data_IF_559749744551
#
_entry.id   IF_559749744551
#
_cell.length_a   1.000
_cell.length_b   1.000
_cell.length_c   1.000
_cell.angle_alpha   90.00
_cell.angle_beta   90.00
_cell.angle_gamma   90.00
#
_symmetry.space_group_name_H-M   'P 1'
#
loop_
_entity.id
_entity.type
_entity.pdbx_description
1 polymer ?
#
# COMPACT_ATOMS: atom_id res chain seq x y z
N UNK A 1 2.26 -6.19 7.91
CA UNK A 1 0.85 -6.69 6.97
C UNK A 1 -0.53 -5.95 7.79
N UNK A 2 -0.43 -7.47 9.26
CA UNK A 2 -1.72 -7.17 9.50
C UNK A 2 -2.53 -5.75 10.32
N UNK A 3 -1.56 -4.80 10.61
CA UNK A 3 -1.53 -3.67 11.28
C UNK A 3 -2.28 -2.55 9.90
N UNK A 4 -1.62 -2.99 8.72
CA UNK A 4 -2.35 -2.51 7.51
C UNK A 4 -3.31 -2.50 7.04
N UNK A 5 -3.68 -3.82 7.18
CA UNK A 5 -5.50 -3.82 6.96
C UNK A 5 -6.19 -3.95 8.08
N UNK A 6 -5.61 -3.91 9.20
CA UNK A 6 -6.52 -3.11 10.60
C UNK A 6 -6.65 -1.79 10.52
N UNK A 7 -5.75 -0.91 9.75
CA UNK A 7 -5.68 0.53 9.74
C UNK A 7 -6.56 0.54 8.26
N UNK A 8 -6.39 0.03 7.48
CA UNK A 8 -7.55 0.52 6.26
C UNK A 8 -8.86 -0.02 6.57
N UNK A 9 -9.40 -1.19 7.34
CA UNK A 9 -10.53 -1.61 7.85
C UNK A 9 -11.46 -0.77 8.63
N UNK A 10 -10.05 0.52 9.81
CA UNK A 10 -10.71 1.24 10.32
C UNK A 10 -10.70 2.52 9.19
N UNK A 11 -10.63 2.66 8.29
CA UNK A 11 -11.17 4.36 8.13
C UNK A 11 -12.24 3.56 6.93
N UNK A 12 -12.33 2.47 6.30
CA UNK A 12 -13.75 1.84 5.45
C UNK A 12 -14.63 1.67 6.31
N UNK A 13 -14.68 1.42 7.37
CA UNK A 13 -15.83 1.42 8.26
C UNK A 13 -16.01 2.79 8.57
N UNK A 14 -15.27 3.88 8.12
CA UNK A 14 -16.08 4.96 8.77
C UNK A 14 -17.17 5.52 8.47
N UNK A 15 -18.08 6.30 8.56
CA UNK A 15 -19.13 6.70 8.14
C UNK A 15 -19.57 8.59 7.23
N UNK A 16 -20.35 7.85 6.40
CA UNK A 16 -20.64 9.03 5.87
C UNK A 16 -22.42 9.46 5.78
N UNK A 17 -23.18 10.55 5.37
CA UNK A 17 -24.16 10.81 5.36
C UNK A 17 -24.51 10.52 3.71
N UNK A 18 -25.06 9.53 2.98
CA UNK A 18 -25.54 10.03 1.87
C UNK A 18 -26.88 10.35 1.97
N UNK A 19 -27.17 10.67 0.49
CA UNK A 19 -28.84 11.23 -0.19
C UNK A 19 -29.36 10.06 -0.90
N UNK A 20 -30.01 8.92 -0.26
CA UNK A 20 -30.66 8.13 -0.99
C UNK A 20 -32.17 8.73 -0.94
N UNK A 21 -32.93 8.61 -2.03
CA UNK A 21 -34.24 9.04 -2.47
C UNK A 21 -34.52 10.27 -1.75
N UNK A 22 -33.95 10.84 -1.28
CA UNK A 22 -34.59 12.51 -0.37
C UNK A 22 -34.26 12.13 0.56
N UNK A 23 -33.69 11.05 1.24
CA UNK A 23 -33.45 10.94 2.49
C UNK A 23 -31.91 10.91 2.91
N UNK A 24 -31.37 11.28 4.28
CA UNK A 24 -30.34 11.29 4.31
C UNK A 24 -29.98 10.22 5.30
N UNK A 25 -29.02 9.16 5.04
CA UNK A 25 -28.75 7.63 5.70
C UNK A 25 -27.25 7.47 6.07
N UNK A 26 -26.54 6.94 7.09
CA UNK A 26 -25.49 6.90 7.26
C UNK A 26 -25.23 5.90 6.76
N UNK A 27 -24.11 5.73 5.51
CA UNK A 27 -23.80 4.66 5.31
C UNK A 27 -22.15 4.23 5.13
N UNK A 28 -21.48 3.36 5.07
CA UNK A 28 -19.87 3.12 5.43
C UNK A 28 -19.10 3.52 4.07
N UNK A 29 -17.65 4.23 4.34
CA UNK A 29 -17.45 4.70 2.86
C UNK A 29 -17.06 3.38 2.09
N UNK A 30 -16.95 1.90 2.05
CA UNK A 30 -16.93 1.51 1.53
C UNK A 30 -17.86 0.87 0.57
N UNK A 31 -18.87 1.79 1.00
CA UNK A 31 -20.69 1.66 0.16
C UNK A 31 -20.54 2.58 -0.64
N UNK A 32 -20.13 3.98 -0.55
CA UNK A 32 -19.80 4.71 -1.78
C UNK A 32 -19.88 5.02 -2.86
N UNK A 33 -20.38 5.03 -3.50
CA UNK A 33 -20.15 5.02 -5.43
C UNK A 33 -19.80 6.53 -5.91
N UNK A 34 -19.89 6.15 -7.11
CA UNK A 34 -19.38 7.36 -7.80
C UNK A 34 -21.35 7.54 -8.34
N UNK A 35 -21.25 9.44 -8.28
CA UNK A 35 -22.52 9.59 -8.30
C UNK A 35 -23.64 9.73 -7.65
N UNK A 36 -23.00 9.29 -5.90
CA UNK A 36 -23.82 9.45 -4.94
C UNK A 36 -23.81 10.69 -4.70
N UNK A 37 -24.42 11.36 -3.76
CA UNK A 37 -24.48 12.63 -3.01
C UNK A 37 -24.03 12.69 -1.92
N UNK A 38 -23.50 13.23 -1.82
CA UNK A 38 -22.91 13.19 0.06
C UNK A 38 -22.96 14.18 0.97
N UNK A 39 -23.72 14.27 2.35
CA UNK A 39 -23.46 15.36 2.85
C UNK A 39 -22.05 15.32 3.90
N UNK A 40 -21.31 16.76 4.10
CA UNK A 40 -20.51 16.31 4.63
C UNK A 40 -20.84 17.37 6.40
N UNK A 41 -20.40 17.66 7.61
CA UNK A 41 -20.59 17.79 8.27
C UNK A 41 -19.32 18.63 8.49
N UNK A 42 -19.50 19.75 9.46
CA UNK A 42 -18.44 20.85 9.62
C UNK A 42 -17.37 20.15 10.91
N UNK A 43 -16.25 19.54 10.54
CA UNK A 43 -15.04 19.18 10.98
C UNK A 43 -14.48 17.57 10.53
N UNK A 44 -15.68 17.29 9.57
CA UNK A 44 -16.13 15.98 9.02
C UNK A 44 -15.11 15.57 7.81
N UNK A 45 -14.19 14.66 7.56
CA UNK A 45 -13.22 14.14 6.77
C UNK A 45 -14.30 13.82 5.40
N UNK A 46 -13.83 14.15 4.44
CA UNK A 46 -14.09 13.62 2.94
C UNK A 46 -13.82 12.57 2.68
N UNK A 47 -14.92 11.37 2.58
CA UNK A 47 -14.44 9.82 1.96
C UNK A 47 -13.76 9.89 0.56
N UNK A 48 -14.40 10.62 -0.54
CA UNK A 48 -14.00 10.25 -2.07
C UNK A 48 -13.70 11.73 -2.58
N UNK A 49 -13.34 11.84 -3.76
CA UNK A 49 -13.47 13.05 -4.48
C UNK A 49 -14.91 13.15 -5.06
N UNK A 50 -15.15 14.73 -4.30
CA UNK A 50 -16.42 15.19 -4.57
C UNK A 50 -16.24 16.40 -5.08
N UNK A 51 -17.65 16.50 -6.09
CA UNK A 51 -17.98 18.02 -6.35
C UNK A 51 -18.79 18.99 -5.86
N UNK A 52 -18.01 19.55 -5.27
CA UNK A 52 -19.13 20.60 -4.29
C UNK A 52 -20.39 21.15 -5.03
N UNK A 53 -21.64 21.03 -4.86
CA UNK A 53 -22.88 21.16 -5.46
C UNK A 53 -23.07 22.37 -4.77
N UNK A 54 -23.41 22.10 -3.27
CA UNK A 54 -23.88 23.50 -2.11
C UNK A 54 -23.12 23.25 -0.35
N UNK A 55 -23.01 24.62 -0.11
CA UNK A 55 -22.44 24.45 1.21
C UNK A 55 -23.70 25.41 1.89
N UNK A 56 -23.25 25.71 3.32
CA UNK A 56 -23.60 26.93 4.44
C UNK A 56 -23.86 27.92 4.00
N UNK A 57 -22.19 28.10 3.74
CA UNK A 57 -21.65 29.63 3.17
C UNK A 57 -22.43 30.50 2.45
N UNK A 58 -22.30 31.62 1.90
CA UNK A 58 -22.71 32.43 1.15
C UNK A 58 -21.75 32.22 0.16
N UNK A 59 -22.60 32.16 -1.08
CA UNK A 59 -21.85 31.80 -2.44
C UNK A 59 -21.27 31.13 -2.60
N UNK A 60 -21.62 30.31 -2.18
CA UNK A 60 -21.66 28.91 -1.83
C UNK A 60 -20.22 28.20 -1.93
N UNK A 61 -19.55 29.04 -1.32
CA UNK A 61 -18.28 28.44 -0.46
C UNK A 61 -17.37 27.85 0.81
N UNK A 62 -16.77 27.11 0.70
CA UNK A 62 -16.50 26.11 1.67
C UNK A 62 -14.74 26.16 2.18
N UNK A 63 -14.56 26.27 3.28
CA UNK A 63 -13.39 25.44 3.61
C UNK A 63 -12.67 24.43 4.16
N UNK A 64 -11.65 23.95 3.04
CA UNK A 64 -11.16 22.97 3.68
C UNK A 64 -9.88 22.84 4.15
N UNK A 65 -9.44 22.51 5.49
CA UNK A 65 -7.98 22.03 5.48
C UNK A 65 -7.28 20.64 4.78
N UNK A 66 -5.90 20.61 4.03
CA UNK A 66 -5.64 19.66 3.07
C UNK A 66 -4.18 19.03 4.44
N UNK A 67 -3.89 19.17 5.61
CA UNK A 67 -3.16 18.71 6.03
C UNK A 67 -3.05 17.31 6.09
N UNK A 68 -3.54 16.52 5.95
CA UNK A 68 -3.42 15.02 5.52
C UNK A 68 -3.13 14.63 4.10
N UNK A 69 -3.02 15.24 3.14
CA UNK A 69 -2.74 15.23 1.97
C UNK A 69 -0.93 16.01 1.52
N UNK A 70 -0.86 17.33 2.26
CA UNK A 70 0.13 17.77 1.51
C UNK A 70 0.51 18.48 2.88
N UNK A 71 0.64 18.39 4.50
CA UNK A 71 1.11 18.79 5.50
C UNK A 71 0.74 20.43 5.35
N UNK A 72 -0.13 20.79 4.82
CA UNK A 72 -0.60 22.61 4.99
C UNK A 72 -1.96 22.82 5.73
N UNK A 73 -1.77 23.87 7.01
CA UNK A 73 -2.19 23.60 7.88
C UNK A 73 -3.52 25.23 7.75
N UNK A 74 -3.13 25.54 6.34
CA UNK A 74 -3.95 26.86 5.77
C UNK A 74 -4.99 25.87 5.52
N UNK A 75 -6.38 26.58 5.22
CA UNK A 75 -7.23 26.51 4.87
C UNK A 75 -7.07 26.93 3.56
N UNK A 76 -7.71 26.24 2.13
CA UNK A 76 -8.26 26.32 0.98
C UNK A 76 -9.67 26.49 0.97
N UNK A 77 -10.45 27.62 0.11
CA UNK A 77 -11.36 27.98 -0.35
C UNK A 77 -11.73 27.14 -1.43
N UNK A 78 -12.92 26.55 -1.53
CA UNK A 78 -13.31 25.90 -2.60
C UNK A 78 -15.10 26.86 -2.89
N UNK A 79 -15.62 26.84 -3.60
CA UNK A 79 -16.67 27.60 -4.26
C UNK A 79 -17.41 26.23 -5.38
N UNK A 80 -18.93 26.22 -4.84
CA UNK A 80 -19.65 25.48 -5.73
C UNK A 80 -19.96 26.15 -7.01
N UNK A 81 -20.80 25.17 -8.13
CA UNK A 81 -21.23 26.39 -9.13
C UNK A 81 -22.07 27.36 -8.46
N UNK A 82 -22.38 28.46 -8.63
CA UNK A 82 -23.58 29.23 -8.34
C UNK A 82 -25.04 28.38 -8.91
N UNK A 83 -25.12 27.93 -9.74
CA UNK A 83 -26.44 27.58 -10.39
C UNK A 83 -26.79 25.83 -9.67
N UNK A 84 -25.78 25.28 -8.74
CA UNK A 84 -26.11 24.21 -8.03
C UNK A 84 -26.09 24.61 -6.65
N UNK A 85 -25.46 25.78 -6.14
CA UNK A 85 -25.36 26.23 -4.83
C UNK A 85 -26.34 26.67 -4.31
N UNK A 86 -27.59 27.29 -4.94
CA UNK A 86 -29.10 26.94 -4.78
C UNK A 86 -29.85 25.84 -4.34
N UNK A 87 -29.48 24.58 -4.77
CA UNK A 87 -30.15 23.12 -4.07
C UNK A 87 -29.26 22.52 -2.49
N UNK A 88 -30.21 24.02 -1.80
CA UNK A 88 -30.00 23.17 -0.69
C UNK A 88 -30.75 22.37 -0.10
N UNK A 89 -32.07 22.28 -0.24
CA UNK A 89 -32.98 21.33 0.10
C UNK A 89 -32.40 19.71 -0.45
N UNK A 90 -32.67 19.17 0.59
CA UNK A 90 -32.80 17.43 -0.20
C UNK A 90 -33.48 17.18 -1.10
N UNK A 91 -34.52 17.59 -1.23
CA UNK A 91 -35.44 17.36 -2.17
C UNK A 91 -35.44 17.32 -3.47
N UNK A 92 -34.51 18.62 -3.46
CA UNK A 92 -33.93 19.54 -4.81
C UNK A 92 -32.65 18.71 -5.47
N UNK A 93 -31.83 17.96 -4.30
CA UNK A 93 -30.80 17.40 -4.78
C UNK A 93 -30.92 16.18 -5.05
N UNK A 94 -32.04 15.77 -4.44
CA UNK A 94 -32.94 14.33 -5.22
C UNK A 94 -33.64 14.38 -6.71
N UNK A 95 -33.69 15.18 -7.19
CA UNK A 95 -33.92 15.36 -7.99
C UNK A 95 -33.26 16.33 -9.12
N UNK A 96 -31.87 16.14 -8.97
CA UNK A 96 -30.72 16.40 -9.32
C UNK A 96 -30.33 16.12 -10.58
N UNK A 97 -30.72 16.01 -11.97
CA UNK A 97 -30.21 15.22 -13.03
C UNK A 97 -29.27 15.43 -13.94
N UNK A 98 -28.15 15.90 -13.36
CA UNK A 98 -26.71 16.54 -13.96
C UNK A 98 -26.28 15.62 -14.53
N UNK A 99 -25.50 15.71 -15.55
CA UNK A 99 -24.32 14.45 -15.79
C UNK A 99 -22.82 15.01 -15.40
N UNK A 100 -22.45 14.66 -15.09
CA UNK A 100 -20.71 15.15 -14.99
C UNK A 100 -19.60 14.36 -16.19
N UNK A 101 -19.07 15.20 -16.99
CA UNK A 101 -18.01 14.67 -17.71
C UNK A 101 -16.73 14.84 -17.65
N UNK A 102 -15.82 14.14 -17.11
CA UNK A 102 -14.43 15.01 -16.65
C UNK A 102 -13.23 14.26 -17.33
N UNK A 103 -12.11 14.45 -16.69
CA UNK A 103 -10.72 13.79 -17.45
C UNK A 103 -10.59 12.46 -16.33
N UNK A 104 -9.54 11.23 -16.91
CA UNK A 104 -9.47 9.93 -16.22
C UNK A 104 -9.25 10.23 -14.81
N UNK A 105 -9.05 9.23 -14.19
CA UNK A 105 -8.14 9.21 -12.66
C UNK A 105 -7.03 9.22 -12.94
N UNK A 106 -6.37 10.39 -12.15
CA UNK A 106 -5.05 10.72 -12.38
C UNK A 106 -4.43 11.09 -11.01
N UNK A 107 -2.93 11.31 -10.62
CA UNK A 107 -2.28 11.23 -9.69
C UNK A 107 -2.17 13.27 -9.26
N UNK A 108 -2.60 14.28 -10.35
CA UNK A 108 -2.37 15.30 -10.27
C UNK A 108 -3.09 15.91 -9.03
N UNK A 109 -3.08 16.34 -7.76
CA UNK A 109 -4.05 17.08 -7.15
C UNK A 109 -4.70 18.09 -6.98
N UNK A 110 -3.43 18.98 -8.10
CA UNK A 110 -3.59 20.22 -8.06
C UNK A 110 -4.49 20.65 -9.44
N UNK A 111 -4.79 19.88 -10.26
CA UNK A 111 -5.52 20.03 -11.66
C UNK A 111 -6.83 19.27 -11.73
N UNK A 112 -7.66 19.56 -12.17
CA UNK A 112 -9.24 18.44 -12.11
C UNK A 112 -9.95 19.72 -13.87
N UNK A 113 -9.93 18.71 -14.65
CA UNK A 113 -10.78 19.68 -15.50
C UNK A 113 -12.05 18.61 -15.46
N UNK A 114 -13.39 19.51 -15.60
CA UNK A 114 -14.51 18.73 -16.04
C UNK A 114 -15.62 19.65 -16.59
N UNK A 115 -16.90 18.93 -16.68
CA UNK A 115 -18.13 20.06 -17.27
C UNK A 115 -19.26 19.06 -16.73
N UNK A 116 -20.32 19.97 -16.20
CA UNK A 116 -21.41 19.87 -15.65
C UNK A 116 -22.02 19.97 -16.70
N UNK A 117 -23.24 19.03 -17.11
CA UNK A 117 -24.43 19.41 -17.97
C UNK A 117 -25.68 19.35 -17.35
N UNK A 118 -26.24 20.49 -17.46
CA UNK A 118 -27.32 20.45 -16.59
C UNK A 118 -28.60 21.20 -17.05
N UNK A 119 -29.76 20.99 -17.28
CA UNK A 119 -30.60 21.79 -18.08
C UNK A 119 -30.36 22.53 -19.49
N UNK A 120 -29.92 21.79 -20.43
CA UNK A 120 -29.17 22.43 -21.42
C UNK A 120 -28.28 23.47 -21.64
N UNK A 121 -27.61 23.69 -20.27
CA UNK A 121 -26.51 24.64 -20.13
C UNK A 121 -25.05 23.12 -19.40
N UNK A 122 -23.78 24.33 -20.16
CA UNK A 122 -22.56 23.51 -19.56
C UNK A 122 -21.89 24.33 -18.79
N UNK A 123 -21.41 23.72 -18.18
CA UNK A 123 -21.12 24.65 -16.71
C UNK A 123 -19.36 23.99 -16.64
N UNK A 124 -18.39 24.88 -16.87
CA UNK A 124 -16.80 24.02 -16.69
C UNK A 124 -16.16 23.99 -14.88
N UNK A 125 -15.66 22.64 -15.12
CA UNK A 125 -15.54 22.77 -13.89
C UNK A 125 -14.35 22.48 -13.62
N UNK A 126 -13.73 23.35 -12.48
CA UNK A 126 -11.91 23.55 -12.15
C UNK A 126 -12.02 22.47 -11.22
N UNK A 127 -10.09 22.54 -10.09
CA UNK A 127 -10.10 22.29 -8.97
C UNK A 127 -10.71 23.14 -7.89
N UNK A 128 -11.12 24.47 -7.99
CA UNK A 128 -11.44 24.85 -7.10
C UNK A 128 -12.87 24.45 -6.76
N UNK A 129 -13.87 24.08 -7.74
CA UNK A 129 -15.50 22.82 -7.11
C UNK A 129 -14.95 21.55 -6.67
N UNK A 130 -13.58 20.98 -6.64
CA UNK A 130 -13.48 19.62 -5.75
C UNK A 130 -13.06 19.82 -4.03
N UNK A 131 -13.82 18.89 -3.71
CA UNK A 131 -12.94 18.36 -2.41
C UNK A 131 -12.19 17.08 -2.31
N UNK A 132 -11.30 16.92 -2.08
CA UNK A 132 -10.44 16.07 -2.29
C UNK A 132 -10.53 14.78 -1.12
N UNK A 133 -10.32 13.04 -1.14
CA UNK A 133 -10.08 12.33 -0.21
C UNK A 133 -9.21 12.98 0.71
N UNK A 134 -9.55 12.53 1.70
CA UNK A 134 -8.23 13.12 3.12
C UNK A 134 -8.71 14.86 3.27
N UNK A 135 -9.32 15.48 2.52
CA UNK A 135 -9.77 16.93 2.96
C UNK A 135 -10.71 16.53 4.39
N UNK A 136 -10.26 17.87 5.25
CA UNK A 136 -11.25 17.95 6.12
C UNK A 136 -11.82 19.26 6.02
N UNK A 137 -13.30 19.18 6.03
CA UNK A 137 -14.39 20.34 6.26
C UNK A 137 -14.03 21.26 7.26
N UNK A 138 -13.78 22.42 7.09
CA UNK A 138 -13.94 23.36 8.78
C UNK A 138 -14.40 24.58 8.29
N UNK A 139 -15.15 25.60 9.06
CA UNK A 139 -15.40 26.44 9.03
C UNK A 139 -16.55 26.52 7.96
N UNK A 140 -17.56 25.25 7.76
CA UNK A 140 -18.24 25.61 7.14
C UNK A 140 -19.61 24.38 8.12
N UNK A 141 -20.89 24.88 8.21
CA UNK A 141 -21.57 23.49 8.90
C UNK A 141 -21.82 22.75 7.79
N UNK A 142 -22.16 22.65 6.32
CA UNK A 142 -22.37 21.84 6.26
C UNK A 142 -21.98 21.94 5.00
N UNK A 143 -21.96 20.45 3.94
CA UNK A 143 -22.04 20.90 2.48
C UNK A 143 -22.50 19.46 1.92
N UNK A 144 -22.96 20.03 0.56
CA UNK A 144 -23.62 18.61 -0.31
C UNK A 144 -22.58 18.47 -1.46
N UNK A 145 -21.78 17.56 -1.78
CA UNK A 145 -20.80 16.90 -2.95
C UNK A 145 -21.22 15.89 -3.68
N UNK A 146 -21.30 15.82 -4.56
CA UNK A 146 -21.43 15.06 -5.60
C UNK A 146 -20.12 13.64 -5.79
N UNK A 147 -19.92 12.56 -5.67
CA UNK A 147 -19.11 11.56 -5.72
C UNK A 147 -18.73 11.60 -7.09
N UNK A 148 -17.25 12.31 -7.42
CA UNK A 148 -16.41 12.36 -8.61
C UNK A 148 -15.79 10.79 -8.91
N UNK A 149 -14.83 10.63 -7.83
CA UNK A 149 -14.47 9.46 -8.05
C UNK A 149 -14.28 8.66 -6.68
N UNK A 150 -14.03 7.78 -6.85
CA UNK A 150 -14.47 6.83 -5.78
C UNK A 150 -13.51 5.59 -5.27
N UNK A 151 -12.77 5.39 -3.88
CA UNK A 151 -12.31 3.81 -3.25
C UNK A 151 -10.95 4.36 -4.00
N UNK A 152 -10.01 3.25 -5.02
CA UNK A 152 -8.63 3.14 -5.70
C UNK A 152 -8.66 4.49 -6.52
N UNK A 153 -10.16 4.70 -6.95
CA UNK A 153 -10.02 5.92 -8.24
C UNK A 153 -9.59 7.46 -7.74
N UNK A 154 -9.65 7.63 -6.58
CA UNK A 154 -9.35 8.66 -6.02
C UNK A 154 -7.91 9.48 -6.10
N UNK A 155 -7.72 11.16 -6.29
CA UNK A 155 -6.58 11.16 -6.67
C UNK A 155 -5.65 10.66 -5.60
N UNK A 156 -5.85 10.87 -4.42
CA UNK A 156 -4.91 11.01 -3.30
C UNK A 156 -4.56 9.06 -3.56
N UNK A 157 -5.49 8.27 -3.81
CA UNK A 157 -4.90 7.04 -3.64
C UNK A 157 -3.86 6.49 -4.95
N UNK A 158 -4.42 7.55 -5.96
CA UNK A 158 -3.61 7.09 -7.41
C UNK A 158 -2.36 7.77 -7.21
N UNK A 159 -1.98 8.77 -5.88
CA UNK A 159 -0.75 9.00 -5.44
C UNK A 159 0.12 8.38 -4.55
N UNK A 160 -0.57 7.50 -4.19
CA UNK A 160 -0.18 6.93 -2.57
C UNK A 160 1.02 5.52 -3.19
N UNK A 161 0.84 5.50 -5.11
CA UNK A 161 1.95 4.13 -5.66
C UNK A 161 1.27 2.95 -4.89
N UNK A 162 1.66 1.88 -6.18
CA UNK A 162 1.92 0.07 -5.01
C UNK A 162 2.76 0.62 -4.41
N UNK A 163 2.21 -0.69 -3.59
CA UNK A 163 2.90 -1.00 -2.16
C UNK A 163 4.10 -2.10 -2.78
N UNK A 164 5.43 -1.89 -3.07
CA UNK A 164 6.75 -2.50 -3.15
C UNK A 164 7.31 -2.68 -1.77
N UNK A 165 7.39 -4.33 -1.71
CA UNK A 165 8.15 -4.93 -0.85
C UNK A 165 9.48 -4.16 -0.62
N UNK A 166 10.27 -3.78 -0.03
CA UNK A 166 11.40 -2.62 0.49
C UNK A 166 12.48 -4.07 0.66
N UNK A 167 13.48 -4.42 -0.17
CA UNK A 167 14.36 -5.16 0.50
C UNK A 167 15.49 -4.15 1.10
N UNK A 168 16.01 -4.02 2.78
CA UNK A 168 17.30 -3.39 3.00
C UNK A 168 18.49 -3.54 1.60
N UNK A 169 19.30 -2.58 2.05
CA UNK A 169 20.43 -3.01 1.37
C UNK A 169 21.36 -4.08 2.56
N UNK A 170 21.30 -3.98 4.01
CA UNK A 170 21.75 -5.22 4.82
C UNK A 170 21.10 -6.45 4.50
N UNK A 171 19.61 -6.86 3.61
CA UNK A 171 19.55 -8.29 3.23
C UNK A 171 20.35 -8.65 2.23
N UNK A 172 20.49 -7.82 1.45
CA UNK A 172 21.61 -8.02 0.37
C UNK A 172 23.21 -8.17 0.54
N UNK A 173 23.39 -7.28 1.69
CA UNK A 173 24.87 -7.32 2.68
C UNK A 173 24.53 -9.58 3.11
N UNK A 174 23.63 -9.18 4.11
CA UNK A 174 23.85 -10.37 4.54
C UNK A 174 23.71 -11.60 3.24
N UNK A 175 22.81 -12.53 2.45
CA UNK A 175 23.14 -13.04 1.37
C UNK A 175 24.14 -12.75 0.70
N UNK A 176 24.91 -11.58 0.52
CA UNK A 176 26.36 -12.05 -0.08
C UNK A 176 26.87 -12.77 0.56
N UNK A 177 27.21 -12.34 2.23
CA UNK A 177 28.21 -13.16 3.37
C UNK A 177 27.81 -14.40 3.74
N UNK A 178 26.80 -15.05 3.37
CA UNK A 178 26.47 -16.24 3.98
C UNK A 178 26.89 -16.62 2.35
N UNK A 179 26.53 -16.53 1.21
CA UNK A 179 27.83 -17.67 0.04
C UNK A 179 29.07 -17.27 0.05
N UNK A 180 29.76 -16.08 0.61
CA UNK A 180 31.10 -16.25 0.57
C UNK A 180 31.60 -17.44 2.28
N UNK A 181 30.63 -17.53 3.14
CA UNK A 181 30.40 -18.16 4.50
C UNK A 181 30.33 -19.97 3.96
N UNK A 182 29.37 -20.15 2.57
CA UNK A 182 28.89 -21.30 1.95
C UNK A 182 30.34 -22.11 1.36
N UNK A 183 30.50 -20.55 0.63
CA UNK A 183 32.32 -20.91 -0.43
C UNK A 183 33.17 -21.55 0.34
N UNK A 184 33.29 -21.06 1.63
CA UNK A 184 34.18 -21.17 2.88
C UNK A 184 34.55 -22.84 3.08
N UNK A 185 33.16 -22.87 3.41
CA UNK A 185 32.77 -24.53 4.13
C UNK A 185 33.03 -25.44 3.15
N UNK A 186 32.67 -25.34 1.91
CA UNK A 186 33.18 -26.35 0.61
C UNK A 186 34.43 -26.56 0.49
N UNK A 187 35.29 -25.49 0.60
CA UNK A 187 36.80 -25.71 0.32
C UNK A 187 37.34 -25.95 1.41
N UNK A 188 36.70 -25.90 3.06
CA UNK A 188 37.25 -26.48 4.32
C UNK A 188 36.94 -27.87 3.98
N UNK A 189 35.68 -28.14 3.92
CA UNK A 189 35.14 -29.88 3.90
C UNK A 189 36.53 -30.49 2.31
N UNK A 190 36.63 -29.91 1.42
CA UNK A 190 37.62 -30.46 0.80
C UNK A 190 38.78 -30.39 0.89
N UNK A 191 39.44 -29.60 1.61
CA UNK A 191 40.42 -30.00 2.29
C UNK A 191 40.47 -30.86 3.31
N UNK A 192 40.08 -31.06 4.00
CA UNK A 192 39.68 -31.86 5.15
C UNK A 192 39.40 -33.80 4.64
N UNK A 193 38.70 -33.50 3.18
CA UNK A 193 38.56 -34.84 2.67
C UNK A 193 39.39 -35.39 1.81
N UNK A 194 40.37 -34.75 1.05
CA UNK A 194 41.58 -34.74 0.48
C UNK A 194 42.62 -34.99 1.52
N UNK A 195 42.54 -34.57 2.46
CA UNK A 195 43.74 -34.88 4.02
C UNK A 195 43.14 -36.84 4.44
N UNK A 196 42.08 -36.85 4.54
CA UNK A 196 41.94 -37.67 5.26
C UNK A 196 42.09 -38.55 3.92
N UNK A 197 42.12 -38.79 2.99
CA UNK A 197 42.12 -39.61 1.68
C UNK A 197 43.71 -39.97 1.41
N UNK A 198 44.53 -39.07 1.80
CA UNK A 198 45.95 -38.99 2.17
C UNK A 198 46.12 -39.99 3.10
N UNK A 199 45.79 -39.78 4.12
CA UNK A 199 45.74 -40.18 5.31
C UNK A 199 45.58 -41.82 5.31
N UNK A 200 44.81 -41.75 4.69
CA UNK A 200 43.87 -43.44 4.50
C UNK A 200 44.71 -44.46 3.93
N UNK A 201 45.25 -43.44 2.68
CA UNK A 201 46.02 -44.27 2.08
C UNK A 201 47.95 -44.69 2.04
N UNK A 202 48.05 -43.70 3.38
CA UNK A 202 49.53 -43.83 3.75
C UNK A 202 49.53 -44.58 5.43
N UNK A 203 48.81 -44.32 6.21
CA UNK A 203 48.84 -44.89 7.61
C UNK A 203 47.28 -45.94 7.57
N UNK A 204 46.32 -45.28 7.42
CA UNK A 204 45.38 -46.38 7.04
C UNK A 204 45.03 -48.05 7.21
N UNK A 205 45.63 -48.17 5.73
CA UNK A 205 46.33 -49.55 5.41
C UNK A 205 47.23 -50.32 6.37
N UNK A 206 48.01 -49.50 7.56
CA UNK A 206 49.06 -49.93 8.41
C UNK A 206 48.19 -50.20 9.31
N UNK A 207 47.20 -49.39 10.13
CA UNK A 207 46.70 -49.07 11.23
C UNK A 207 45.18 -50.29 10.86
N UNK A 208 44.94 -51.15 9.91
CA UNK A 208 43.88 -51.80 10.41
C UNK A 208 43.40 -52.77 11.63
N UNK A 209 44.28 -52.99 12.20
CA UNK A 209 44.17 -54.17 13.48
C UNK A 209 43.75 -53.03 14.50
N UNK A 210 43.65 -51.57 14.77
CA UNK A 210 42.69 -51.07 15.62
C UNK A 210 41.69 -50.07 14.71
N UNK A 211 41.19 -50.09 13.59
CA UNK A 211 39.99 -49.58 13.14
C UNK A 211 39.95 -49.76 11.76
N UNK A 212 39.09 -50.90 11.65
CA UNK A 212 39.32 -52.23 10.44
C UNK A 212 37.95 -51.26 9.19
N UNK A 213 38.24 -51.55 8.59
CA UNK A 213 37.44 -50.61 7.16
C UNK A 213 36.21 -51.08 7.42
N UNK A 214 35.12 -50.71 7.08
CA UNK A 214 33.51 -51.62 6.90
C UNK A 214 33.62 -52.17 5.45
N UNK A 215 32.74 -52.72 5.12
CA UNK A 215 32.90 -53.54 3.86
C UNK A 215 32.58 -53.10 2.63
N UNK A 216 31.82 -52.07 2.46
CA UNK A 216 30.92 -50.69 1.93
C UNK A 216 32.72 -49.71 1.20
N UNK A 217 33.02 -49.94 2.16
CA UNK A 217 34.62 -48.72 1.80
C UNK A 217 35.43 -49.33 1.05
N UNK A 218 35.51 -49.98 -0.01
CA UNK A 218 36.62 -50.76 -0.56
C UNK A 218 38.05 -50.27 -1.04
N UNK A 219 37.34 -48.66 -1.15
CA UNK A 219 38.20 -47.51 -1.89
C UNK A 219 38.88 -46.21 -1.16
N UNK A 220 39.89 -45.71 -0.48
CA UNK A 220 40.76 -44.43 -0.38
C UNK A 220 39.82 -43.75 -0.77
N UNK A 221 39.31 -43.53 -2.07
CA UNK A 221 38.60 -42.28 -2.60
C UNK A 221 37.32 -42.22 -2.13
N UNK A 222 36.47 -43.40 -1.41
CA UNK A 222 35.59 -43.65 -1.59
C UNK A 222 35.33 -43.00 -0.05
N UNK A 223 36.27 -43.64 0.89
CA UNK A 223 36.39 -42.97 2.16
C UNK A 223 36.25 -42.04 2.26
N UNK A 224 37.29 -41.11 1.62
CA UNK A 224 36.96 -39.29 0.93
C UNK A 224 36.13 -38.79 0.92
N UNK A 225 35.31 -39.16 -0.19
CA UNK A 225 34.12 -38.91 -0.25
C UNK A 225 32.95 -38.78 0.57
N UNK A 226 32.88 -40.13 1.41
CA UNK A 226 32.16 -39.73 2.37
C UNK A 226 32.13 -39.25 3.74
N UNK A 227 33.88 -39.13 3.95
CA UNK A 227 34.30 -37.86 4.80
C UNK A 227 34.06 -36.32 4.39
N UNK A 228 34.13 -35.86 3.09
CA UNK A 228 33.51 -34.44 2.86
C UNK A 228 32.04 -34.31 3.04
N UNK A 229 31.21 -35.64 3.20
CA UNK A 229 29.93 -35.23 3.16
C UNK A 229 29.65 -34.95 5.07
N UNK A 230 29.81 -35.93 5.41
CA UNK A 230 30.43 -35.98 6.91
C UNK A 230 31.13 -34.63 7.70
N UNK A 231 32.23 -34.01 7.15
CA UNK A 231 32.67 -33.32 7.77
C UNK A 231 31.92 -31.71 7.45
N UNK A 232 31.16 -31.07 6.16
CA UNK A 232 30.21 -30.47 5.78
C UNK A 232 29.18 -30.46 7.20
N UNK A 233 28.64 -31.85 7.46
CA UNK A 233 27.41 -31.69 8.38
C UNK A 233 27.97 -30.67 9.72
N UNK A 234 29.29 -31.46 9.97
CA UNK A 234 29.70 -31.52 11.21
C UNK A 234 30.05 -29.60 11.53
N UNK A 235 30.75 -29.10 9.87
CA UNK A 235 31.21 -27.77 9.90
C UNK A 235 29.93 -26.80 9.79
N UNK A 236 28.94 -27.62 9.57
CA UNK A 236 27.47 -26.55 8.94
C UNK A 236 27.19 -25.60 10.55
N UNK A 237 27.87 -25.73 11.32
CA UNK A 237 27.92 -24.72 12.31
C UNK A 237 28.42 -23.42 12.51
N UNK A 238 29.16 -23.46 11.34
CA UNK A 238 30.11 -22.30 10.72
C UNK A 238 28.55 -21.16 9.80
N UNK A 239 27.72 -21.70 9.67
CA UNK A 239 26.76 -21.27 9.05
C UNK A 239 25.45 -20.46 10.02
N UNK A 240 25.44 -19.46 10.70
CA UNK A 240 24.77 -19.04 11.30
C UNK A 240 23.31 -18.81 11.03
N UNK A 241 22.62 -19.64 11.35
CA UNK A 241 21.53 -19.95 11.17
C UNK A 241 20.48 -18.75 12.21
N UNK A 242 21.03 -18.12 13.05
CA UNK A 242 20.36 -17.06 13.35
C UNK A 242 20.43 -16.12 13.06
N UNK A 243 21.05 -15.81 11.61
CA UNK A 243 21.06 -15.03 11.17
C UNK A 243 19.96 -14.10 10.44
N UNK A 244 19.07 -15.36 9.65
CA UNK A 244 17.49 -15.01 9.29
C UNK A 244 16.57 -14.87 10.21
N UNK A 245 16.31 -15.52 11.51
CA UNK A 245 15.99 -15.44 12.55
C UNK A 245 15.58 -13.43 13.27
#
# INVERSE_FOLDING_TARGET
>A
PQFRHKSDNQVNSRHSQVLINGILQKEEWMNVRVGDIIKLENNQFVAADLLLLSSSEPHGLCYIETAELDGETNMKVRQAIPVTSELTDTNNLAHFDGEVICEPPNNKLDKFGGTLYWKDNKYSLSNQNMLLRGCVLRNTEWCFGLVIFAGPDTKLMQNSGRTKFKRTSIDRLMNTLVLWIFGFLVCMGVILAIGNSIWEYEVGVCFQIYLPWDKVVDNAFLSGFLAFWSYIIILNTVVPISLYV
#
